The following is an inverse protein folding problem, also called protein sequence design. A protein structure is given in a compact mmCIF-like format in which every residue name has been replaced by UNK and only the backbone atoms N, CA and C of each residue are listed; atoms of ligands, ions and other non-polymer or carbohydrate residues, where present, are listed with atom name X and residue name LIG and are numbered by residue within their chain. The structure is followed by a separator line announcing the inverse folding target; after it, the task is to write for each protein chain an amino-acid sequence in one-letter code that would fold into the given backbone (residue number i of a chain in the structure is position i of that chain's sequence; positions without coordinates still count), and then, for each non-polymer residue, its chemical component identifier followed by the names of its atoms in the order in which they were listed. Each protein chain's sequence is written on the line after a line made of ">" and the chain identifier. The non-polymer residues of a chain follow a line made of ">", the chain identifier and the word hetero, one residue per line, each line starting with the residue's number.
data_IF_460688651986
#
_entry.id   IF_460688651986
#
_cell.length_a   1.000
_cell.length_b   1.000
_cell.length_c   1.000
_cell.angle_alpha   90.00
_cell.angle_beta   90.00
_cell.angle_gamma   90.00
#
_symmetry.space_group_name_H-M   'P 1'
#
loop_
_entity.id
_entity.type
_entity.pdbx_description
1 polymer ?
#
# COMPACT_ATOMS: atom_id res chain seq x y z
N UNK A 1 -7.91 -3.11 -29.21
CA UNK A 1 -8.42 -1.86 -28.67
C UNK A 1 -6.65 -0.71 -29.83
N UNK A 2 -6.79 0.12 -29.96
CA UNK A 2 -6.03 1.01 -30.37
C UNK A 2 -5.68 2.14 -29.78
N UNK A 3 -4.49 2.14 -29.49
CA UNK A 3 -3.55 2.87 -28.25
C UNK A 3 -3.42 4.26 -29.18
N UNK A 4 -4.53 5.44 -29.32
CA UNK A 4 -4.17 6.32 -30.49
C UNK A 4 -4.41 7.86 -29.24
N UNK A 5 -3.81 9.01 -29.59
CA UNK A 5 -4.78 10.29 -29.13
C UNK A 5 -3.91 10.62 -27.79
N UNK A 6 -3.42 10.09 -27.07
CA UNK A 6 -2.46 10.13 -26.01
C UNK A 6 -1.52 10.87 -26.52
N UNK A 7 -1.52 12.78 -25.90
CA UNK A 7 -0.30 13.66 -26.60
C UNK A 7 0.55 13.64 -25.15
N UNK A 8 1.84 14.21 -25.34
CA UNK A 8 2.58 14.76 -24.44
C UNK A 8 2.49 16.16 -24.29
N UNK A 9 3.34 16.69 -23.23
CA UNK A 9 3.07 18.60 -23.02
C UNK A 9 3.53 19.06 -24.81
N UNK A 10 4.32 18.73 -25.16
CA UNK A 10 4.31 19.31 -26.47
C UNK A 10 3.45 18.61 -27.71
N UNK A 11 2.48 18.52 -27.50
CA UNK A 11 1.27 17.80 -28.20
C UNK A 11 1.71 16.68 -29.07
N UNK A 12 2.97 16.03 -28.94
CA UNK A 12 3.40 14.93 -29.74
C UNK A 12 2.57 13.16 -28.92
N UNK A 13 1.94 12.42 -30.04
CA UNK A 13 1.26 11.23 -29.71
C UNK A 13 2.66 10.30 -28.63
N UNK A 14 2.11 9.90 -28.01
CA UNK A 14 3.72 9.22 -26.67
C UNK A 14 3.16 7.80 -27.03
N UNK A 15 2.39 7.36 -27.69
CA UNK A 15 2.24 5.62 -28.32
C UNK A 15 0.91 5.55 -29.52
N UNK A 16 1.60 4.69 -29.90
CA UNK A 16 0.76 3.91 -31.46
C UNK A 16 1.21 2.69 -31.23
N UNK A 17 0.50 1.96 -30.79
CA UNK A 17 0.02 0.42 -30.45
C UNK A 17 -1.83 -0.08 -30.82
N UNK A 18 -1.64 -1.12 -31.21
CA UNK A 18 -2.78 -2.17 -31.10
C UNK A 18 -2.59 -3.18 -30.11
N UNK A 19 -3.70 -3.94 -29.84
CA UNK A 19 -3.29 -4.56 -28.42
C UNK A 19 -5.18 -5.36 -28.99
N UNK A 20 -4.56 -6.79 -29.52
CA UNK A 20 -5.59 -7.83 -29.42
C UNK A 20 -5.53 -8.52 -28.08
N UNK A 21 -6.05 -9.61 -28.43
CA UNK A 21 -6.60 -10.64 -27.23
C UNK A 21 -4.68 -11.73 -27.51
N UNK A 22 -4.70 -12.14 -28.43
CA UNK A 22 -3.15 -12.85 -28.93
C UNK A 22 -2.24 -11.99 -29.54
N UNK A 23 -2.79 -10.80 -30.36
CA UNK A 23 -1.55 -10.11 -31.04
C UNK A 23 -1.41 -9.02 -30.16
N UNK A 24 -0.53 -7.85 -30.68
CA UNK A 24 0.12 -6.69 -30.35
C UNK A 24 1.11 -6.32 -31.41
N UNK A 25 0.68 -5.03 -31.65
CA UNK A 25 1.81 -4.15 -32.79
C UNK A 25 2.05 -2.84 -31.98
N UNK A 26 3.06 -2.57 -31.92
CA UNK A 26 3.29 -0.88 -31.52
C UNK A 26 4.81 -0.68 -32.24
N UNK A 27 4.87 0.67 -32.18
CA UNK A 27 5.96 1.29 -33.01
C UNK A 27 6.99 0.99 -32.44
N UNK A 28 7.39 0.90 -31.29
CA UNK A 28 8.74 0.36 -30.24
C UNK A 28 8.72 -1.19 -30.11
N UNK A 29 7.67 -1.62 -30.07
CA UNK A 29 7.90 -3.40 -29.81
C UNK A 29 7.24 -3.93 -30.68
N UNK A 30 7.59 -3.55 -32.14
CA UNK A 30 6.89 -4.65 -33.44
C UNK A 30 6.07 -5.29 -33.14
N UNK A 31 5.65 -6.24 -33.65
CA UNK A 31 4.52 -7.24 -33.99
C UNK A 31 5.00 -8.23 -32.93
N UNK A 32 3.54 -8.93 -32.22
CA UNK A 32 4.11 -9.99 -31.47
C UNK A 32 2.13 -11.08 -31.39
N UNK A 33 2.91 -12.14 -31.33
CA UNK A 33 0.84 -12.78 -31.07
C UNK A 33 1.97 -13.76 -29.71
N UNK A 34 1.10 -14.25 -28.78
CA UNK A 34 0.86 -14.82 -27.50
C UNK A 34 -0.24 -15.70 -27.85
N UNK A 35 0.36 -16.87 -27.45
CA UNK A 35 -0.57 -17.83 -26.60
C UNK A 35 -0.51 -18.53 -25.08
N UNK A 36 -1.70 -18.48 -24.88
CA UNK A 36 -1.52 -19.04 -23.11
C UNK A 36 -2.65 -20.28 -23.40
N UNK A 37 -2.02 -21.53 -22.21
CA UNK A 37 -2.75 -22.63 -22.26
C UNK A 37 -2.26 -23.33 -20.78
N UNK A 38 -3.67 -23.36 -19.98
CA UNK A 38 -3.06 -23.89 -18.31
C UNK A 38 -3.12 -25.61 -18.78
N UNK A 39 -1.98 -26.29 -18.38
CA UNK A 39 -1.95 -27.77 -18.07
C UNK A 39 -1.88 -27.99 -16.43
N UNK A 40 -3.16 -28.30 -16.02
CA UNK A 40 -3.27 -28.59 -14.42
C UNK A 40 -2.99 -27.01 -13.68
N UNK A 41 -1.77 -27.46 -12.90
CA UNK A 41 -1.44 -26.61 -12.18
C UNK A 41 -0.24 -25.47 -12.66
N UNK A 42 0.42 -25.77 -13.62
CA UNK A 42 1.10 -25.05 -14.37
C UNK A 42 0.19 -24.13 -15.63
N UNK A 43 0.67 -22.86 -15.56
CA UNK A 43 0.44 -22.10 -17.00
C UNK A 43 1.25 -21.88 -18.08
N UNK A 44 1.00 -22.09 -19.03
CA UNK A 44 2.29 -22.22 -20.42
C UNK A 44 1.86 -20.68 -21.32
N UNK A 45 2.92 -20.12 -21.43
CA UNK A 45 2.74 -19.24 -22.30
C UNK A 45 3.65 -18.93 -23.14
N UNK A 46 3.40 -18.58 -24.63
CA UNK A 46 4.43 -18.85 -25.75
C UNK A 46 4.53 -17.73 -26.20
N UNK A 47 5.25 -16.90 -26.31
CA UNK A 47 5.04 -15.67 -26.78
C UNK A 47 6.51 -15.21 -28.25
N UNK A 48 6.04 -15.05 -29.22
CA UNK A 48 6.83 -14.99 -30.52
C UNK A 48 8.19 -13.71 -30.30
N UNK A 49 7.93 -13.06 -29.53
CA UNK A 49 9.09 -12.41 -29.02
C UNK A 49 9.58 -12.05 -27.61
N UNK A 50 9.23 -13.31 -26.86
CA UNK A 50 9.24 -12.91 -25.56
C UNK A 50 9.72 -14.41 -25.42
N UNK A 51 9.47 -15.58 -25.76
CA UNK A 51 9.67 -16.77 -25.95
C UNK A 51 8.75 -17.48 -25.29
N UNK A 52 9.46 -18.35 -24.45
CA UNK A 52 8.27 -19.79 -23.49
C UNK A 52 8.37 -19.09 -21.63
N UNK A 53 7.10 -19.15 -21.35
CA UNK A 53 7.44 -18.92 -19.89
C UNK A 53 6.27 -20.30 -19.20
N UNK A 54 6.83 -20.67 -17.99
CA UNK A 54 5.83 -21.75 -17.14
C UNK A 54 5.82 -21.08 -16.14
N UNK A 55 4.90 -21.28 -15.63
CA UNK A 55 4.33 -21.15 -14.59
C UNK A 55 3.12 -21.48 -13.20
N UNK A 56 3.59 -21.90 -11.86
CA UNK A 56 2.94 -21.91 -11.43
C UNK A 56 2.53 -21.43 -10.11
N UNK A 57 1.24 -21.38 -9.96
CA UNK A 57 1.17 -20.43 -8.04
C UNK A 57 1.21 -21.65 -7.17
N UNK A 58 1.98 -21.60 -5.96
CA UNK A 58 2.10 -21.97 -4.99
C UNK A 58 1.44 -22.30 -3.61
N UNK A 59 1.04 -21.02 -3.17
CA UNK A 59 0.15 -20.02 -2.84
C UNK A 59 -0.56 -18.86 -2.78
N UNK A 60 -1.28 -18.43 -2.28
CA UNK A 60 -2.07 -17.11 -2.64
C UNK A 60 -0.68 -15.89 -2.43
N UNK A 61 -1.16 -15.41 -3.47
CA UNK A 61 0.07 -13.99 -3.44
C UNK A 61 1.67 -15.04 -3.83
N UNK A 62 1.71 -16.04 -3.87
CA UNK A 62 2.79 -16.34 -4.34
C UNK A 62 2.93 -17.06 -5.76
N UNK A 63 4.20 -16.61 -6.59
CA UNK A 63 4.22 -17.32 -7.61
C UNK A 63 5.59 -17.98 -8.31
N UNK A 64 6.13 -19.02 -8.36
CA UNK A 64 7.21 -19.55 -9.24
C UNK A 64 7.15 -19.43 -10.66
N UNK A 65 7.69 -18.95 -11.71
CA UNK A 65 8.06 -18.98 -13.41
C UNK A 65 9.19 -19.47 -13.40
N UNK A 66 9.20 -20.17 -14.85
CA UNK A 66 10.80 -20.18 -15.33
C UNK A 66 10.11 -19.67 -16.94
N UNK A 67 11.32 -18.61 -17.11
CA UNK A 67 10.85 -17.64 -18.26
C UNK A 67 12.29 -17.72 -19.22
N UNK A 68 12.12 -18.25 -20.61
CA UNK A 68 13.82 -18.73 -20.90
C UNK A 68 14.48 -19.46 -20.68
N UNK A 69 14.60 -20.22 -19.69
CA UNK A 69 15.29 -20.71 -18.47
C UNK A 69 15.83 -20.13 -17.23
N UNK A 70 15.15 -18.92 -17.13
CA UNK A 70 15.24 -18.16 -16.19
C UNK A 70 14.40 -18.04 -15.11
N UNK A 71 14.97 -18.58 -13.88
CA UNK A 71 13.65 -18.70 -12.75
C UNK A 71 13.50 -17.37 -12.03
N UNK A 72 12.19 -17.42 -11.72
CA UNK A 72 11.09 -16.15 -10.94
C UNK A 72 10.56 -16.89 -10.05
N UNK A 73 10.81 -16.04 -8.77
CA UNK A 73 9.93 -16.01 -7.27
C UNK A 73 9.18 -14.80 -7.13
N UNK A 74 8.45 -14.85 -6.93
CA UNK A 74 7.40 -13.11 -6.92
C UNK A 74 6.26 -13.82 -6.02
N UNK A 75 6.56 -13.46 -4.97
CA UNK A 75 5.19 -13.47 -3.62
C UNK A 75 4.88 -11.80 -3.74
N UNK A 76 3.57 -11.96 -3.26
CA UNK A 76 3.11 -10.04 -3.15
C UNK A 76 1.37 -10.33 -2.20
N UNK A 77 1.99 -10.15 -1.32
CA UNK A 77 0.62 -10.15 -0.09
C UNK A 77 0.21 -8.16 -0.02
N UNK A 78 -0.88 -7.94 -0.06
CA UNK A 78 -1.42 -6.53 0.75
C UNK A 78 -2.39 -6.57 1.67
N UNK A 79 -2.64 -6.23 2.90
CA UNK A 79 -3.34 -5.77 4.18
C UNK A 79 -3.75 -4.59 4.32
N UNK A 80 -4.74 -4.29 3.65
CA UNK A 80 -4.94 -2.16 3.64
C UNK A 80 -3.83 -1.49 3.28
N UNK A 81 -3.12 -1.04 4.17
CA UNK A 81 -2.01 0.16 3.65
C UNK A 81 -0.83 -0.73 4.03
N UNK A 82 -1.05 -2.16 4.49
CA UNK A 82 1.00 -2.90 4.31
C UNK A 82 0.56 -3.51 3.03
N UNK A 83 1.90 -3.79 2.11
CA UNK A 83 2.24 -4.43 1.33
C UNK A 83 3.90 -4.69 1.64
N UNK A 84 3.80 -6.09 1.47
CA UNK A 84 4.67 -7.24 1.78
C UNK A 84 5.12 -7.74 0.20
N UNK A 85 6.53 -7.13 -0.83
CA UNK A 85 6.56 -7.85 -1.70
C UNK A 85 7.90 -9.07 -1.30
N UNK A 86 8.08 -10.38 -2.12
CA UNK A 86 9.04 -11.42 -2.17
C UNK A 86 9.57 -11.47 -3.66
N UNK A 87 10.71 -11.24 -3.50
CA UNK A 87 11.45 -11.82 -5.44
C UNK A 87 12.18 -12.51 -5.17
N UNK A 88 12.95 -13.36 -6.15
CA UNK A 88 14.27 -13.70 -6.17
C UNK A 88 15.51 -13.29 -5.78
N UNK A 89 15.65 -11.71 -5.31
CA UNK A 89 16.86 -10.99 -4.82
C UNK A 89 15.98 -10.45 -3.82
N UNK A 90 15.54 -10.83 -2.97
CA UNK A 90 15.06 -10.67 -1.31
C UNK A 90 13.67 -10.42 -1.63
N UNK A 91 13.90 -9.51 -0.31
CA UNK A 91 11.88 -8.99 0.32
C UNK A 91 11.92 -7.64 0.83
N UNK A 92 10.87 -6.79 0.35
CA UNK A 92 10.11 -5.75 0.87
C UNK A 92 9.06 -5.54 1.72
N UNK A 93 9.24 -4.34 2.81
CA UNK A 93 8.04 -4.05 3.34
C UNK A 93 7.56 -2.84 2.80
N UNK A 94 6.48 -2.30 2.91
CA UNK A 94 5.60 -0.68 2.35
C UNK A 94 4.62 -0.31 3.44
N UNK A 95 4.36 0.43 3.66
CA UNK A 95 2.82 1.09 4.07
C UNK A 95 2.65 2.23 3.42
N UNK A 96 1.41 2.23 2.74
CA UNK A 96 0.82 3.07 1.88
C UNK A 96 -0.37 4.10 2.63
N UNK A 97 0.44 5.26 2.71
CA UNK A 97 -0.62 6.50 3.30
C UNK A 97 -1.21 7.55 1.83
N UNK A 98 -1.60 8.49 2.70
CA UNK A 98 -2.38 9.68 1.84
C UNK A 98 -1.36 10.46 1.52
N UNK A 99 -0.50 10.87 1.43
CA UNK A 99 0.93 11.36 1.22
C UNK A 99 2.24 10.61 0.18
N UNK A 100 1.60 9.04 0.25
CA UNK A 100 2.37 8.04 -0.76
C UNK A 100 2.53 7.12 -0.39
N UNK A 101 3.69 6.14 -0.28
CA UNK A 101 3.86 5.13 -0.14
C UNK A 101 5.32 4.95 0.18
N UNK A 102 5.90 4.45 1.68
CA UNK A 102 7.23 4.02 2.31
C UNK A 102 7.47 2.78 2.25
N UNK A 103 8.76 2.29 1.67
CA UNK A 103 9.35 1.46 2.02
C UNK A 103 10.39 0.88 3.00
N UNK A 104 9.87 0.38 3.82
CA UNK A 104 11.06 -0.08 5.08
C UNK A 104 12.25 -0.66 4.44
N UNK A 105 12.33 -1.51 3.47
CA UNK A 105 13.64 -2.19 3.30
C UNK A 105 14.81 -1.59 2.62
N UNK A 106 13.89 -1.14 1.48
CA UNK A 106 14.40 -0.56 0.47
C UNK A 106 14.29 1.12 0.34
N UNK A 107 14.45 1.93 0.81
CA UNK A 107 13.91 3.72 0.55
C UNK A 107 13.92 4.07 -0.74
N UNK A 108 14.64 3.40 -1.62
CA UNK A 108 14.98 4.14 -2.72
C UNK A 108 13.06 3.90 -3.69
N UNK A 109 12.62 2.94 -3.38
CA UNK A 109 11.37 2.56 -3.80
C UNK A 109 10.29 3.36 -3.43
N UNK A 110 10.18 4.06 -2.31
CA UNK A 110 9.84 4.98 -1.83
C UNK A 110 8.90 6.44 -2.64
N UNK A 111 7.99 6.63 -2.60
CA UNK A 111 7.32 7.44 -3.40
C UNK A 111 6.19 8.67 -2.41
N UNK A 112 6.41 9.90 -2.57
CA UNK A 112 5.84 11.26 -1.81
C UNK A 112 4.99 11.91 -3.03
N UNK A 113 4.04 12.33 -3.00
CA UNK A 113 2.75 13.40 -3.21
C UNK A 113 2.56 13.80 -2.98
N UNK A 114 2.67 15.52 -3.53
CA UNK A 114 2.96 16.55 -2.59
C UNK A 114 2.33 17.52 -4.04
N UNK A 115 0.84 18.35 -4.00
CA UNK A 115 0.46 19.17 -4.85
C UNK A 115 0.64 18.84 -6.02
N UNK A 116 -0.05 17.65 -6.35
CA UNK A 116 -0.13 16.90 -7.51
C UNK A 116 1.44 16.05 -8.39
N UNK A 117 2.53 16.52 -7.92
CA UNK A 117 3.59 15.83 -7.95
C UNK A 117 4.24 14.79 -6.90
N UNK A 118 4.94 13.85 -7.84
CA UNK A 118 5.40 12.32 -7.28
C UNK A 118 6.85 12.47 -7.54
N UNK A 119 6.85 12.87 -6.10
CA UNK A 119 8.65 12.74 -5.70
C UNK A 119 8.75 10.76 -5.54
N UNK A 120 10.00 10.66 -5.99
CA UNK A 120 10.38 8.74 -5.66
C UNK A 120 11.96 9.08 -5.49
N UNK A 121 12.72 8.17 -5.11
CA UNK A 121 13.76 7.96 -4.35
C UNK A 121 13.39 7.99 -2.94
N UNK A 122 14.98 8.33 -2.58
CA UNK A 122 15.40 8.32 -1.25
C UNK A 122 15.04 9.50 -0.25
N UNK A 123 14.93 10.95 -1.25
CA UNK A 123 14.45 11.89 -0.57
C UNK A 123 12.92 11.41 0.05
N UNK A 124 12.50 11.09 -0.77
CA UNK A 124 10.89 10.95 -0.71
C UNK A 124 10.79 9.80 0.65
N UNK A 125 11.64 9.17 0.63
CA UNK A 125 11.25 8.55 2.02
C UNK A 125 12.02 9.40 3.44
N UNK A 126 12.44 10.39 3.15
CA UNK A 126 12.92 11.14 4.51
C UNK A 126 11.94 12.20 4.68
N UNK A 127 10.86 12.56 3.49
CA UNK A 127 10.02 13.45 3.18
C UNK A 127 8.38 12.04 4.04
N UNK A 128 8.70 11.89 3.78
CA UNK A 128 7.50 10.31 4.28
C UNK A 128 7.69 10.19 5.72
N UNK A 129 8.90 9.63 5.98
CA UNK A 129 9.30 9.72 7.53
C UNK A 129 8.85 10.85 8.28
N UNK A 130 9.26 11.87 8.14
CA UNK A 130 8.31 13.24 8.90
C UNK A 130 7.33 13.58 8.50
N UNK A 131 6.42 12.93 7.38
CA UNK A 131 4.65 13.22 7.54
C UNK A 131 4.27 12.39 8.49
N UNK A 132 4.89 10.72 8.67
CA UNK A 132 4.36 10.08 9.45
C UNK A 132 4.73 10.35 10.94
N UNK A 133 5.71 10.96 11.05
CA UNK A 133 6.24 11.38 12.50
C UNK A 133 5.01 12.32 12.99
N UNK A 134 5.02 13.63 12.08
CA UNK A 134 3.79 14.28 12.23
C UNK A 134 2.68 13.85 13.00
N UNK A 135 2.30 12.80 12.08
CA UNK A 135 0.98 12.31 12.45
C UNK A 135 0.70 11.72 13.14
N UNK A 136 1.98 10.77 13.87
CA UNK A 136 1.81 10.12 14.94
C UNK A 136 2.01 11.41 16.20
N UNK A 137 2.34 12.05 15.89
CA UNK A 137 2.58 13.24 17.25
C UNK A 137 1.73 13.68 17.69
N UNK A 138 0.56 14.21 16.33
CA UNK A 138 -0.58 14.95 16.46
C UNK A 138 -1.67 13.74 17.04
N UNK A 139 -1.75 12.18 16.31
CA UNK A 139 -2.04 11.14 16.95
C UNK A 139 -2.13 11.06 18.33
N UNK A 140 -1.01 10.83 19.12
CA UNK A 140 -0.67 10.71 20.32
C UNK A 140 -0.68 12.01 21.49
N UNK A 141 -0.89 12.84 21.26
CA UNK A 141 -1.21 14.69 21.46
C UNK A 141 -2.51 13.76 22.01
N UNK A 142 -3.92 13.60 20.39
CA UNK A 142 -4.91 13.75 20.90
C UNK A 142 -5.49 12.46 21.79
N UNK A 143 -4.84 11.54 21.63
CA UNK A 143 -4.57 10.16 22.75
C UNK A 143 -4.55 10.59 24.15
N UNK A 144 -3.46 11.08 24.36
CA UNK A 144 -3.23 12.17 25.48
C UNK A 144 -4.32 12.31 26.14
N UNK A 145 -4.46 13.09 25.40
CA UNK A 145 -5.60 14.19 25.69
C UNK A 145 -7.29 13.52 26.39
N UNK A 146 -7.22 12.56 25.60
CA UNK A 146 -8.62 11.59 26.15
C UNK A 146 -7.97 10.89 27.12
N UNK A 147 -7.03 10.13 27.54
CA UNK A 147 -6.39 9.77 28.45
C UNK A 147 -6.35 10.63 29.97
N UNK A 148 -6.44 11.65 29.70
CA UNK A 148 -6.22 12.93 30.65
C UNK A 148 -7.69 12.81 31.47
N UNK A 149 -8.48 13.34 30.32
CA UNK A 149 -9.84 13.44 30.41
C UNK A 149 -10.30 12.34 31.43
N UNK A 150 -10.25 10.90 30.67
CA UNK A 150 -10.63 9.84 31.36
C UNK A 150 -10.03 9.59 32.72
N UNK A 151 -9.13 9.96 32.87
CA UNK A 151 -8.42 9.79 34.23
C UNK A 151 -8.92 11.37 35.42
N UNK A 152 -9.17 12.31 34.72
CA UNK A 152 -9.72 13.51 35.65
C UNK A 152 -11.47 12.87 35.73
N UNK A 153 -12.17 12.43 35.23
CA UNK A 153 -13.60 11.56 35.13
C UNK A 153 -13.57 10.47 36.36
N UNK A 154 -12.20 9.62 36.13
CA UNK A 154 -12.22 8.69 37.03
C UNK A 154 -11.96 8.80 38.17
N UNK A 155 -11.27 9.97 38.67
CA UNK A 155 -11.55 10.71 40.06
C UNK A 155 -12.55 11.70 40.70
N UNK A 156 -12.72 12.04 39.49
CA UNK A 156 -13.91 13.51 39.81
C UNK A 156 -15.29 12.39 40.27
N UNK A 157 -16.18 11.09 39.47
CA UNK A 157 -16.76 10.88 40.01
C UNK A 157 -17.13 9.86 41.21
N UNK A 158 -15.85 9.51 41.65
CA UNK A 158 -16.13 8.77 42.84
C UNK A 158 -15.97 9.89 43.71
N UNK A 159 -15.30 11.13 43.98
CA UNK A 159 -14.85 12.01 44.46
C UNK A 159 -16.50 12.76 44.89
N UNK A 160 -17.52 13.13 43.72
CA UNK A 160 -18.71 14.06 43.54
C UNK A 160 -19.51 12.52 44.88
N UNK A 161 -19.79 11.94 43.81
CA UNK A 161 -20.30 10.29 44.55
C UNK A 161 -20.76 10.42 46.11
N UNK A 162 -19.19 10.61 46.88
CA UNK A 162 -18.77 10.25 48.80
C UNK A 162 -19.13 11.34 48.79
N UNK A 163 -19.08 12.85 48.28
CA UNK A 163 -19.67 14.25 48.84
C UNK A 163 -20.94 14.60 49.15
N UNK A 164 -21.86 13.71 47.56
CA UNK A 164 -23.39 13.88 47.43
C UNK A 164 -23.67 12.46 48.73
N UNK A 165 -22.99 12.01 49.01
CA UNK A 165 -23.46 10.62 49.94
C UNK A 165 -23.70 11.24 51.34
N UNK A 166 -22.41 12.11 51.57
CA UNK A 166 -22.55 12.45 52.97
C UNK A 166 -22.92 13.92 53.23
N UNK A 167 -23.31 14.67 52.23
CA UNK A 167 -24.23 15.57 52.03
C UNK A 167 -25.60 15.44 52.04
N UNK A 168 -26.24 14.27 51.67
CA UNK A 168 -27.31 13.43 51.13
C UNK A 168 -27.91 12.75 53.33
N UNK A 169 -26.83 12.55 53.60
CA UNK A 169 -26.63 11.76 55.24
C UNK A 169 -26.81 13.10 55.76
N UNK A 170 -26.19 13.85 55.76
CA UNK A 170 -26.31 15.31 56.96
C UNK A 170 -27.72 15.90 56.69
N UNK A 171 -28.43 16.18 55.60
CA UNK A 171 -29.78 16.70 55.64
C UNK A 171 -30.60 15.79 56.00
N UNK A 172 -30.76 14.58 55.71
CA UNK A 172 -31.25 13.26 56.09
C UNK A 172 -31.56 13.45 57.97
N UNK A 173 -30.13 13.72 58.51
CA UNK A 173 -30.35 13.21 60.11
C UNK A 173 -30.85 14.53 60.52
N UNK A 174 -31.17 16.28 59.76
CA UNK A 174 -31.61 16.86 60.78
C UNK A 174 -32.99 17.27 60.63
N UNK A 175 -33.35 16.55 59.29
CA UNK A 175 -35.01 16.28 58.89
C UNK A 175 -35.82 15.44 59.84
N UNK A 176 -34.86 14.61 60.62
CA UNK A 176 -35.52 13.65 61.56
C UNK A 176 -35.01 13.69 63.22
#
# INVERSE_FOLDING_TARGET
>A
MFGLGKKDKDSKQVRIEHRGQHTRASRTGGVSVRGEQKAGPVNLTANSSKGLRASTRIANGTRVALQNGRFQLIGRWRAGPLGFNLSKTGVSASVKNKAGTFNFLKPQYSSFKFAGVQLRGKKAAQLQLIYMLIVASVISAIFGARVLVFAVWLIALPFLFLSDLVIGFVRGARDV
#
